data_IF_052475084455
#
_entry.id   IF_052475084455
#
_cell.length_a   1.000
_cell.length_b   1.000
_cell.length_c   1.000
_cell.angle_alpha   90.00
_cell.angle_beta   90.00
_cell.angle_gamma   90.00
#
_symmetry.space_group_name_H-M   'P 1'
#
loop_
_entity.id
_entity.type
_entity.pdbx_description
1 polymer ?
#
# COMPACT_ATOMS: atom_id res chain seq x y z
N UNK A 1 -27.22 -3.09 18.32
CA UNK A 1 -25.87 -3.90 17.77
C UNK A 1 -24.36 -3.27 17.94
N UNK A 2 -23.46 -3.84 17.93
CA UNK A 2 -22.13 -3.17 17.89
C UNK A 2 -22.33 -2.91 16.51
N UNK A 3 -21.83 -1.65 16.39
CA UNK A 3 -20.66 -0.83 14.61
C UNK A 3 -19.67 -1.45 14.60
N UNK A 4 -19.43 -1.79 13.68
CA UNK A 4 -17.92 -1.96 12.60
C UNK A 4 -17.34 -1.24 12.50
N UNK A 5 -16.27 -0.34 12.95
CA UNK A 5 -14.71 0.47 12.42
C UNK A 5 -14.00 0.39 12.01
N UNK A 6 -13.37 0.78 11.32
CA UNK A 6 -11.91 0.39 10.43
C UNK A 6 -11.26 1.17 11.82
N UNK A 7 -10.03 0.21 11.97
CA UNK A 7 -9.00 0.63 12.90
C UNK A 7 -7.87 1.36 12.63
N UNK A 8 -7.54 0.79 11.80
CA UNK A 8 -6.25 1.58 11.32
C UNK A 8 -6.19 2.15 9.00
N UNK A 9 -5.63 2.57 8.84
CA UNK A 9 -5.59 2.28 7.63
C UNK A 9 -3.57 2.38 6.98
N UNK A 10 -3.24 1.84 6.28
CA UNK A 10 -1.80 2.23 5.57
C UNK A 10 -2.35 2.00 3.81
N UNK A 11 -0.74 2.77 3.50
CA UNK A 11 -0.44 2.50 2.33
C UNK A 11 0.97 2.09 2.12
N UNK A 12 1.04 1.49 0.86
CA UNK A 12 2.54 1.03 0.86
C UNK A 12 2.77 0.80 -0.87
N UNK A 13 3.37 2.56 -0.82
CA UNK A 13 3.65 3.02 -2.27
C UNK A 13 4.67 2.11 -3.15
N UNK A 14 5.67 1.34 -2.33
CA UNK A 14 7.04 0.41 -2.49
C UNK A 14 6.29 -0.93 -2.37
N UNK A 15 6.16 -1.79 -3.58
CA UNK A 15 6.48 -3.56 -2.91
C UNK A 15 7.25 -3.60 -1.75
N UNK A 16 6.49 -4.45 -0.74
CA UNK A 16 7.68 -5.10 0.51
C UNK A 16 8.20 -4.35 1.03
N UNK A 17 8.08 -3.01 0.49
CA UNK A 17 8.14 -1.92 1.83
C UNK A 17 7.44 -1.64 3.00
N UNK A 18 7.42 -0.83 4.24
CA UNK A 18 7.23 -0.28 5.34
C UNK A 18 5.90 0.30 5.00
N UNK A 19 4.61 -0.03 5.13
CA UNK A 19 3.79 0.85 5.18
C UNK A 19 3.33 1.90 6.22
N UNK A 20 2.88 3.45 5.46
CA UNK A 20 2.59 4.01 6.04
C UNK A 20 1.16 4.52 6.39
N UNK A 21 1.00 5.04 7.82
CA UNK A 21 -0.15 5.04 8.26
C UNK A 21 -0.81 6.36 7.98
N UNK A 22 -2.30 6.09 7.72
CA UNK A 22 -3.32 7.19 7.17
C UNK A 22 -4.20 7.08 8.38
N UNK A 23 -4.83 8.33 8.42
CA UNK A 23 -6.04 8.94 8.71
C UNK A 23 -7.24 9.10 8.02
N UNK A 24 -7.37 9.04 6.43
CA UNK A 24 -7.98 9.25 5.48
C UNK A 24 -7.34 8.48 4.14
N UNK A 25 -8.06 7.67 3.20
CA UNK A 25 -7.48 6.87 1.99
C UNK A 25 -8.20 7.43 0.90
N UNK A 26 -7.66 7.92 -0.29
CA UNK A 26 -8.38 7.98 -1.32
C UNK A 26 -8.53 6.77 -2.44
N UNK A 27 -9.83 6.13 -3.23
CA UNK A 27 -9.75 5.10 -3.63
C UNK A 27 -10.01 5.58 -4.92
N UNK A 28 -8.89 5.07 -5.96
CA UNK A 28 -9.29 4.77 -7.19
C UNK A 28 -9.72 3.62 -7.99
N UNK A 29 -9.72 3.38 -9.30
CA UNK A 29 -10.43 1.68 -9.99
C UNK A 29 -9.44 0.64 -9.51
N UNK A 30 -8.15 0.82 -9.26
CA UNK A 30 -6.74 -0.12 -8.63
C UNK A 30 -6.80 -0.38 -7.48
N UNK A 31 -7.92 0.45 -6.50
CA UNK A 31 -7.58 0.61 -4.95
C UNK A 31 -7.05 1.82 -4.20
N UNK A 32 -6.51 1.95 -3.40
CA UNK A 32 -5.96 3.48 -2.93
C UNK A 32 -5.25 3.82 -3.78
N UNK A 33 -5.26 5.23 -3.42
CA UNK A 33 -4.50 5.55 -4.75
C UNK A 33 -2.34 5.61 -4.20
N UNK A 34 -2.23 5.39 -4.95
CA UNK A 34 -0.18 5.13 -4.83
C UNK A 34 -0.14 3.94 -3.84
N UNK A 35 -0.94 2.86 -3.53
CA UNK A 35 -0.77 1.49 -2.94
C UNK A 35 0.00 0.84 -4.20
N UNK A 36 0.98 -0.19 -4.05
CA UNK A 36 1.89 -0.74 -4.79
C UNK A 36 2.02 -0.04 -5.88
N UNK A 37 2.49 1.04 -6.26
CA UNK A 37 2.50 1.61 -7.81
C UNK A 37 3.87 1.98 -7.60
N UNK A 38 4.45 1.20 -7.22
CA UNK A 38 6.66 0.98 -7.27
C UNK A 38 6.71 -0.19 -7.11
N UNK A 39 7.96 -0.56 -7.42
CA UNK A 39 8.45 -1.93 -7.08
C UNK A 39 9.74 -1.76 -7.28
N UNK A 40 11.17 -2.24 -6.02
CA UNK A 40 12.36 -1.74 -6.69
C UNK A 40 12.97 -3.33 -7.50
N UNK A 41 13.39 -3.04 -8.55
CA UNK A 41 14.40 -4.23 -8.93
C UNK A 41 15.90 -4.02 -9.27
N UNK A 42 16.16 -5.35 -9.50
CA UNK A 42 17.63 -5.10 -10.33
C UNK A 42 17.93 -4.60 -11.33
N UNK A 43 19.51 -4.73 -11.31
CA UNK A 43 19.74 -4.38 -12.75
C UNK A 43 19.35 -5.30 -13.71
N UNK A 44 19.00 -6.54 -13.47
CA UNK A 44 18.90 -6.73 -14.80
C UNK A 44 16.72 -7.07 -14.80
N UNK A 45 16.27 -6.50 -14.33
CA UNK A 45 14.79 -6.41 -13.95
C UNK A 45 14.11 -7.39 -13.06
N UNK A 46 14.87 -8.00 -12.38
CA UNK A 46 14.32 -8.36 -11.21
C UNK A 46 13.84 -8.09 -10.45
N UNK A 47 12.32 -8.86 -9.74
CA UNK A 47 11.86 -7.74 -8.50
C UNK A 47 12.71 -7.94 -7.61
N UNK A 48 12.92 -7.38 -6.26
CA UNK A 48 13.14 -7.43 -4.70
C UNK A 48 11.70 -7.89 -3.81
N UNK A 49 12.13 -8.76 -3.43
CA UNK A 49 10.69 -8.72 -2.25
C UNK A 49 11.74 -9.28 -0.64
N UNK A 50 11.49 -8.87 0.44
CA UNK A 50 11.48 -9.10 1.92
C UNK A 50 11.14 -10.38 1.72
#
# INVERSE_FOLDING_TARGET
MSSLHVSALFVYPIKSCRGIALEAMQLGERGPLWDREWMVVDAQGTFLSQ
#
